data_IF_329967861979
#
_entry.id   IF_329967861979
#
_cell.length_a   1.000
_cell.length_b   1.000
_cell.length_c   1.000
_cell.angle_alpha   90.00
_cell.angle_beta   90.00
_cell.angle_gamma   90.00
#
_symmetry.space_group_name_H-M   'P 1'
#
loop_
_entity.id
_entity.type
_entity.pdbx_description
1 polymer ?
#
# COMPACT_ATOMS: atom_id res chain seq x y z
N UNK A 1 2.33 15.77 8.15
CA UNK A 1 1.42 15.00 8.01
C UNK A 1 2.03 13.51 8.81
N UNK A 2 1.17 12.68 9.67
CA UNK A 2 1.41 11.45 9.99
C UNK A 2 0.16 10.53 9.30
N UNK A 3 0.77 9.30 9.18
CA UNK A 3 -0.73 8.74 8.95
C UNK A 3 -0.30 7.39 9.95
N UNK A 4 -1.55 7.07 10.32
CA UNK A 4 -1.63 6.39 11.31
C UNK A 4 -2.64 4.98 11.24
N UNK A 5 -2.16 3.79 10.93
CA UNK A 5 -2.78 2.46 10.70
C UNK A 5 -3.22 1.44 12.03
N UNK A 6 -4.45 0.92 11.60
CA UNK A 6 -4.51 0.28 13.00
C UNK A 6 -4.67 -1.35 12.29
N UNK A 7 -4.06 -2.57 12.63
CA UNK A 7 -3.93 -3.65 11.97
C UNK A 7 -3.65 -3.97 10.99
N UNK A 8 -2.41 -3.52 10.62
CA UNK A 8 -1.85 -3.67 8.86
C UNK A 8 -2.30 -5.24 8.29
N UNK A 9 -2.34 -6.18 9.14
CA UNK A 9 -2.65 -7.81 8.77
C UNK A 9 -3.44 -8.39 8.94
N UNK A 10 -4.73 -7.15 9.00
CA UNK A 10 -6.56 -7.33 9.61
C UNK A 10 -7.10 -6.61 8.22
N UNK A 11 -7.01 -6.57 6.89
CA UNK A 11 -7.61 -6.25 6.12
C UNK A 11 -8.91 -6.80 5.72
N UNK A 12 -8.77 -7.79 6.22
CA UNK A 12 -10.35 -8.78 6.29
C UNK A 12 -11.54 -8.37 7.21
N UNK A 13 -11.33 -7.51 8.15
CA UNK A 13 -12.30 -6.82 9.10
C UNK A 13 -12.28 -5.55 8.62
N UNK A 14 -13.27 -4.62 9.34
CA UNK A 14 -13.87 -3.10 9.32
C UNK A 14 -12.74 -2.62 10.47
N UNK A 15 -11.80 -1.83 9.38
CA UNK A 15 -10.97 -0.52 10.22
C UNK A 15 -10.78 0.59 9.81
N UNK A 16 -9.72 1.33 10.20
CA UNK A 16 -9.81 2.44 9.66
C UNK A 16 -8.41 2.99 9.64
N UNK A 17 -7.86 4.21 9.62
CA UNK A 17 -6.80 4.83 8.94
C UNK A 17 -6.83 6.26 9.32
N UNK A 18 -5.77 7.26 10.02
CA UNK A 18 -6.06 8.77 10.75
C UNK A 18 -4.60 8.91 9.70
N UNK A 19 -5.05 9.99 9.01
CA UNK A 19 -4.80 11.27 8.53
C UNK A 19 -4.39 12.47 9.46
N UNK A 20 -3.45 12.68 9.91
CA UNK A 20 -2.97 13.58 11.38
C UNK A 20 -1.87 14.56 10.54
N UNK A 21 -2.18 15.68 10.55
CA UNK A 21 -2.06 17.53 10.17
C UNK A 21 -0.53 17.29 11.50
N UNK A 22 0.36 17.76 10.98
CA UNK A 22 1.45 18.40 12.03
C UNK A 22 2.11 19.33 11.31
N UNK A 23 1.92 20.40 12.03
CA UNK A 23 1.22 20.90 13.16
C UNK A 23 -0.28 20.31 12.96
N UNK A 24 -0.95 20.36 14.17
CA UNK A 24 -2.45 20.00 14.01
C UNK A 24 -3.21 21.32 13.43
N UNK A 25 -4.78 21.06 12.53
CA UNK A 25 -4.80 21.76 11.60
C UNK A 25 -5.98 22.53 12.62
N UNK A 26 -6.65 23.48 13.17
CA UNK A 26 -7.35 24.13 13.94
C UNK A 26 -8.85 24.31 13.30
N UNK A 27 -8.29 24.96 12.00
CA UNK A 27 -10.16 25.12 11.59
C UNK A 27 -9.98 24.18 9.87
N UNK A 28 -11.08 22.97 9.68
CA UNK A 28 -10.94 21.94 8.85
C UNK A 28 -10.78 22.46 7.47
N UNK A 29 -11.56 23.46 7.28
CA UNK A 29 -11.49 24.29 5.97
C UNK A 29 -10.45 25.24 5.55
N UNK A 30 -9.05 24.63 6.18
CA UNK A 30 -7.94 25.35 5.49
C UNK A 30 -7.18 24.23 4.79
N UNK A 31 -7.56 23.19 4.72
CA UNK A 31 -7.02 21.63 4.17
C UNK A 31 -7.73 21.01 3.82
N UNK A 32 -8.16 20.52 2.20
CA UNK A 32 -8.70 19.65 1.35
C UNK A 32 -7.49 18.38 1.83
N UNK A 33 -8.25 17.30 2.42
CA UNK A 33 -8.22 15.75 2.25
C UNK A 33 -8.64 14.85 1.53
N UNK A 34 -7.84 14.45 0.47
CA UNK A 34 -8.79 13.18 -0.20
C UNK A 34 -7.83 12.15 0.62
N UNK A 35 -9.15 10.74 0.63
CA UNK A 35 -8.33 9.65 0.64
C UNK A 35 -8.14 8.75 -1.03
N UNK A 36 -7.27 7.85 -1.39
CA UNK A 36 -7.13 7.38 -2.11
C UNK A 36 -6.72 6.12 -1.94
N UNK A 37 -6.51 5.23 -2.76
CA UNK A 37 -5.97 4.09 -3.15
C UNK A 37 -4.37 4.18 -4.43
N UNK A 38 -3.30 3.76 -3.98
CA UNK A 38 -2.31 3.98 -4.44
C UNK A 38 -2.10 3.26 -5.80
N UNK A 39 -2.66 2.56 -6.17
CA UNK A 39 -2.29 1.51 -7.34
C UNK A 39 -3.77 0.38 -6.79
N UNK A 40 -3.52 -0.50 -8.38
CA UNK A 40 -4.57 -1.84 -8.65
C UNK A 40 -3.58 -3.13 -7.61
N UNK A 41 -4.17 -3.58 -6.67
CA UNK A 41 -3.19 -4.88 -6.38
C UNK A 41 -4.73 -6.29 -6.86
N UNK A 42 -6.06 -5.95 -6.92
CA UNK A 42 -6.18 -6.95 -7.66
C UNK A 42 -6.73 -6.94 -9.22
N UNK A 43 -7.31 -7.56 -9.34
CA UNK A 43 -7.69 -7.77 -10.97
C UNK A 43 -8.23 -7.33 -11.34
N UNK A 44 -9.62 -6.48 -11.23
CA UNK A 44 -10.56 -5.66 -11.66
C UNK A 44 -11.07 -4.68 -11.24
N UNK A 45 -11.45 -3.69 -11.89
CA UNK A 45 -11.67 -2.34 -10.61
C UNK A 45 -12.43 -2.04 -9.70
N UNK A 46 -13.46 -3.30 -10.08
CA UNK A 46 -14.57 -3.53 -8.91
C UNK A 46 -14.05 -4.27 -7.64
N UNK A 47 -13.13 -5.29 -7.82
CA UNK A 47 -11.86 -5.86 -6.60
C UNK A 47 -11.05 -4.50 -6.10
N UNK A 48 -11.13 -3.41 -6.82
CA UNK A 48 -10.04 -2.31 -6.19
C UNK A 48 -10.50 -1.09 -6.07
N UNK A 49 -12.17 -0.98 -5.34
CA UNK A 49 -12.84 0.42 -4.95
C UNK A 49 -11.71 1.21 -5.05
N UNK A 50 -11.95 2.78 -4.57
CA UNK A 50 -11.74 3.74 -3.50
C UNK A 50 -12.13 3.49 -1.99
N UNK A 51 -11.32 3.97 -1.66
CA UNK A 51 -11.42 4.22 -0.21
C UNK A 51 -12.70 5.27 0.00
N UNK A 52 -13.79 5.19 1.10
CA UNK A 52 -14.65 6.30 1.22
C UNK A 52 -13.79 7.39 1.46
N UNK A 53 -14.57 8.45 1.51
CA UNK A 53 -13.94 10.07 1.73
C UNK A 53 -13.77 10.30 3.04
N UNK A 54 -12.36 10.50 3.56
CA UNK A 54 -11.97 10.77 4.19
C UNK A 54 -12.61 12.43 5.47
N UNK A 55 -13.43 11.93 6.04
CA UNK A 55 -13.86 12.69 7.24
C UNK A 55 -12.89 13.43 8.43
N UNK A 56 -13.51 14.67 8.66
CA UNK A 56 -12.80 15.38 9.93
C UNK A 56 -13.33 14.75 11.73
N UNK A 57 -12.55 14.05 11.97
CA UNK A 57 -13.46 13.10 13.64
C UNK A 57 -13.23 14.40 14.56
N UNK A 58 -14.21 15.08 14.92
CA UNK A 58 -14.56 16.18 15.81
C UNK A 58 -14.33 15.72 17.49
N UNK A 59 -14.39 14.28 17.28
CA UNK A 59 -15.09 13.26 18.77
C UNK A 59 -13.78 13.76 19.61
N UNK A 60 -12.60 13.87 19.06
CA UNK A 60 -11.62 13.76 19.69
C UNK A 60 -10.37 15.22 20.10
N UNK A 61 -9.98 15.55 20.64
CA UNK A 61 -8.99 16.61 21.41
C UNK A 61 -8.16 17.11 20.18
N UNK A 62 -7.73 16.31 19.26
CA UNK A 62 -6.81 16.61 18.47
C UNK A 62 -7.42 15.96 17.07
N UNK A 63 -8.35 16.35 16.41
CA UNK A 63 -8.72 15.94 15.05
C UNK A 63 -8.16 15.07 13.79
N UNK A 64 -8.10 13.96 13.50
CA UNK A 64 -7.66 13.14 12.82
C UNK A 64 -8.96 13.51 11.68
N UNK A 65 -8.17 13.69 10.51
CA UNK A 65 -9.29 13.32 8.92
C UNK A 65 -8.98 11.81 9.35
N UNK A 66 -10.16 11.10 9.72
CA UNK A 66 -10.39 9.64 9.17
C UNK A 66 -11.10 9.04 7.91
N UNK A 67 -10.35 7.81 7.79
CA UNK A 67 -10.92 7.03 6.79
C UNK A 67 -11.29 5.43 7.02
N UNK A 68 -13.10 5.76 7.14
CA UNK A 68 -13.40 3.86 7.17
C UNK A 68 -13.34 3.35 6.19
N UNK A 69 -12.76 1.96 6.74
CA UNK A 69 -12.89 1.23 5.44
C UNK A 69 -13.82 -0.05 5.58
N UNK A 70 -14.75 0.27 4.43
CA UNK A 70 -15.54 -0.73 4.25
C UNK A 70 -15.27 -2.36 3.70
N UNK A 71 -14.61 -3.23 4.21
CA UNK A 71 -14.28 -4.37 3.94
C UNK A 71 -15.55 -5.58 3.18
N UNK A 72 -17.23 -5.27 3.03
CA UNK A 72 -17.88 -5.82 2.40
C UNK A 72 -17.83 -7.27 2.02
N UNK A 73 -17.27 -7.72 2.84
CA UNK A 73 -16.87 -9.26 2.61
C UNK A 73 -16.02 -9.24 1.54
N UNK A 74 -15.12 -8.70 0.46
CA UNK A 74 -14.87 -8.79 -0.62
C UNK A 74 -13.31 -8.25 -0.72
N UNK A 75 -12.74 -8.34 0.06
CA UNK A 75 -11.07 -7.90 0.99
C UNK A 75 -10.80 -6.28 0.49
N UNK A 76 -12.31 -5.71 -0.05
CA UNK A 76 -12.03 -4.19 -0.75
C UNK A 76 -10.68 -3.15 0.33
N UNK A 77 -10.62 -3.79 1.68
CA UNK A 77 -9.68 -2.97 2.69
C UNK A 77 -8.12 -3.11 2.15
N UNK A 78 -8.06 -4.15 1.59
CA UNK A 78 -6.51 -5.05 0.92
C UNK A 78 -6.03 -3.96 0.05
N UNK A 79 -4.75 -3.40 0.01
CA UNK A 79 -4.05 -2.93 -0.89
C UNK A 79 -3.18 -2.03 -0.40
N UNK A 80 -2.70 -0.68 -1.13
CA UNK A 80 -2.59 0.54 -0.54
C UNK A 80 -2.96 1.68 -0.71
N UNK A 81 -3.04 2.30 0.55
CA UNK A 81 -4.05 3.19 0.86
C UNK A 81 -3.20 4.27 1.45
N UNK A 82 -3.69 6.04 1.10
CA UNK A 82 -3.33 6.81 1.60
C UNK A 82 -3.94 8.06 1.79
N UNK A 83 -3.60 9.12 2.70
CA UNK A 83 -4.04 10.54 2.34
C UNK A 83 -3.42 11.35 1.18
N UNK A 84 -4.04 12.32 0.67
CA UNK A 84 -3.56 13.36 -0.24
C UNK A 84 -4.39 14.73 0.48
N UNK A 85 -2.85 15.72 0.67
CA UNK A 85 -3.56 16.79 1.34
C UNK A 85 -3.22 17.97 0.94
N UNK A 86 -4.03 18.82 0.62
CA UNK A 86 -3.59 20.23 -0.28
C UNK A 86 -3.88 21.18 0.50
N UNK A 87 -3.11 22.05 0.71
CA UNK A 87 -3.11 23.33 1.87
C UNK A 87 -2.89 24.53 1.09
N UNK A 88 -3.96 25.37 1.38
CA UNK A 88 -4.05 26.68 0.19
C UNK A 88 -3.77 26.32 -1.50
N UNK A 89 -3.95 25.09 -1.77
CA UNK A 89 -3.82 24.58 -3.55
C UNK A 89 -2.55 24.94 -3.63
N UNK A 90 -1.75 24.43 -2.94
CA UNK A 90 -0.34 24.61 -3.51
C UNK A 90 0.87 23.36 -3.00
N UNK A 91 0.46 23.03 -1.26
CA UNK A 91 1.16 21.90 -1.14
C UNK A 91 0.53 20.81 -1.05
N UNK A 92 0.75 19.50 -2.09
CA UNK A 92 0.29 18.48 -1.92
C UNK A 92 1.39 17.50 -1.15
N UNK A 93 1.30 16.77 -0.69
CA UNK A 93 1.08 15.87 0.96
C UNK A 93 0.73 14.15 0.48
N UNK A 94 1.67 13.42 -0.34
CA UNK A 94 0.80 11.81 0.06
C UNK A 94 1.54 10.84 0.85
N UNK A 95 0.36 10.50 1.55
CA UNK A 95 1.27 9.49 2.30
C UNK A 95 0.52 8.55 2.21
N UNK A 96 1.23 7.45 2.69
CA UNK A 96 0.21 6.12 1.82
C UNK A 96 0.80 4.75 2.95
N UNK A 97 -0.35 3.29 3.09
CA UNK A 97 0.07 2.83 4.37
C UNK A 97 -0.63 1.25 2.91
N UNK A 98 0.16 0.32 3.61
CA UNK A 98 0.02 -0.79 3.24
C UNK A 98 -0.86 -1.61 4.22
N UNK A 99 -2.09 -2.29 3.46
CA UNK A 99 -3.01 -3.00 4.25
C UNK A 99 -3.01 -4.74 3.73
N UNK A 100 -2.98 -5.69 4.63
CA UNK A 100 -2.50 -6.79 3.88
C UNK A 100 -3.52 -8.08 4.93
N UNK A 101 -4.00 -8.97 4.27
CA UNK A 101 -4.64 -9.94 5.37
C UNK A 101 -4.31 -10.78 6.73
N UNK A 102 -4.68 -10.79 7.28
CA UNK A 102 -4.16 -11.59 8.45
C UNK A 102 -3.94 -13.01 8.19
N UNK A 103 -4.49 -13.69 7.26
CA UNK A 103 -4.12 -15.14 6.64
C UNK A 103 -3.62 -15.19 5.26
N UNK A 104 -2.89 -13.97 4.75
CA UNK A 104 -2.34 -14.18 3.99
C UNK A 104 -0.91 -15.33 3.84
N UNK A 105 -1.09 -15.99 2.16
CA UNK A 105 -0.16 -17.02 1.35
C UNK A 105 1.08 -16.44 1.33
N UNK A 106 1.70 -14.83 1.71
CA UNK A 106 2.49 -14.45 1.04
C UNK A 106 2.46 -12.85 2.20
N UNK A 107 4.06 -13.08 3.01
CA UNK A 107 3.94 -11.67 3.10
C UNK A 107 5.49 -10.97 3.25
N UNK A 108 5.90 -9.95 3.25
CA UNK A 108 7.04 -9.73 3.51
C UNK A 108 7.94 -10.18 4.32
N UNK A 109 9.22 -10.46 4.18
CA UNK A 109 10.40 -11.46 5.00
C UNK A 109 10.76 -10.77 6.30
N UNK A 110 10.83 -9.51 5.91
CA UNK A 110 11.62 -8.60 6.89
C UNK A 110 10.25 -7.90 8.03
N UNK A 111 9.00 -8.30 7.85
CA UNK A 111 7.81 -7.53 8.15
C UNK A 111 7.88 -6.32 7.73
N UNK A 112 8.79 -5.37 6.67
CA UNK A 112 8.24 -4.42 6.09
C UNK A 112 7.29 -4.23 5.16
N UNK A 113 6.46 -3.31 5.46
CA UNK A 113 5.57 -3.30 4.15
C UNK A 113 6.30 -2.17 3.13
N UNK A 114 7.21 -1.41 3.84
CA UNK A 114 7.54 -0.22 3.04
C UNK A 114 9.34 -0.14 3.02
N UNK A 115 9.59 0.16 2.04
CA UNK A 115 11.59 0.03 2.04
C UNK A 115 11.54 1.53 1.25
N UNK A 116 12.24 2.35 1.47
CA UNK A 116 13.19 3.19 1.10
C UNK A 116 14.52 3.09 0.50
N UNK A 117 14.85 3.66 -0.58
CA UNK A 117 15.84 3.15 -1.47
C UNK A 117 16.39 5.02 -1.52
N UNK A 118 17.30 5.21 -2.32
CA UNK A 118 18.23 5.97 -2.99
C UNK A 118 17.85 5.76 -4.59
N UNK A 119 18.46 6.50 -5.41
CA UNK A 119 18.83 6.92 -6.32
C UNK A 119 20.10 6.45 -6.73
N UNK A 120 20.50 5.26 -7.31
CA UNK A 120 21.97 5.08 -7.78
C UNK A 120 22.47 3.77 -6.94
N UNK A 121 21.08 3.54 -5.62
CA UNK A 121 21.71 2.10 -5.37
C UNK A 121 21.64 0.69 -6.19
N UNK A 122 22.21 -0.56 -5.87
CA UNK A 122 22.22 -1.07 -6.62
C UNK A 122 21.95 -2.38 -6.03
N UNK A 123 21.08 -3.58 -6.43
CA UNK A 123 21.42 -4.87 -5.82
C UNK A 123 20.25 -4.56 -4.57
N UNK A 124 19.42 -4.10 -4.99
CA UNK A 124 18.21 -3.79 -3.84
C UNK A 124 17.09 -4.70 -3.96
N UNK A 125 16.91 -5.84 -3.12
CA UNK A 125 16.43 -6.74 -2.64
C UNK A 125 14.77 -6.39 -2.17
N UNK A 126 13.87 -7.40 -2.42
CA UNK A 126 12.55 -6.91 -2.28
C UNK A 126 12.14 -8.45 -2.22
N UNK A 127 12.41 -9.13 -0.32
CA UNK A 127 11.81 -10.53 -0.33
C UNK A 127 10.77 -10.68 0.52
N UNK A 128 10.02 -11.47 -0.24
CA UNK A 128 8.63 -12.45 0.36
C UNK A 128 9.24 -13.51 0.94
N UNK A 129 7.90 -13.94 1.81
CA UNK A 129 8.22 -15.23 2.41
C UNK A 129 6.69 -16.09 2.50
N UNK A 130 6.61 -17.27 1.96
CA UNK A 130 5.33 -18.29 2.28
C UNK A 130 5.46 -18.23 3.53
N UNK A 131 3.92 -18.13 3.79
CA UNK A 131 3.32 -18.62 5.39
C UNK A 131 2.62 -19.68 4.76
N UNK A 132 2.87 -20.35 3.92
CA UNK A 132 1.88 -21.46 3.65
C UNK A 132 2.35 -22.49 2.29
N UNK A 133 2.31 -23.89 2.29
CA UNK A 133 3.46 -24.82 1.28
C UNK A 133 3.00 -24.76 -0.10
N UNK A 134 3.21 -23.06 -0.70
CA UNK A 134 2.34 -23.31 -1.78
C UNK A 134 4.16 -23.31 -2.45
N UNK A 135 4.41 -23.76 -3.94
CA UNK A 135 4.82 -24.04 -4.62
C UNK A 135 5.74 -22.53 -5.31
N UNK A 136 7.31 -22.38 -5.35
CA UNK A 136 7.84 -21.49 -5.28
C UNK A 136 7.16 -21.34 -6.83
N UNK A 137 7.54 -22.26 -8.15
CA UNK A 137 6.89 -21.66 -9.32
C UNK A 137 5.14 -21.41 -9.43
N UNK A 138 4.57 -21.44 -8.46
CA UNK A 138 3.22 -20.60 -8.38
C UNK A 138 3.40 -19.21 -8.50
N UNK A 139 4.77 -18.17 -7.86
CA UNK A 139 4.81 -17.19 -7.64
C UNK A 139 4.58 -16.13 -8.78
N UNK A 140 4.66 -15.03 -8.46
CA UNK A 140 4.35 -14.35 -9.66
C UNK A 140 4.48 -13.07 -9.02
N UNK A 141 5.40 -12.05 -9.98
CA UNK A 141 5.17 -10.50 -8.94
C UNK A 141 4.74 -9.56 -10.28
N UNK A 142 4.38 -8.79 -9.82
CA UNK A 142 4.13 -7.50 -10.50
C UNK A 142 4.82 -6.26 -9.74
N UNK A 143 4.89 -4.71 -10.58
CA UNK A 143 4.97 -3.35 -10.48
C UNK A 143 3.50 -2.96 -10.60
N UNK A 144 3.23 -2.21 -10.23
CA UNK A 144 1.98 -1.13 -10.43
C UNK A 144 2.27 -0.34 -11.55
N UNK A 145 3.64 0.29 -11.31
CA UNK A 145 4.53 1.48 -11.88
C UNK A 145 5.17 1.12 -13.61
N UNK A 146 5.59 -0.24 -13.54
CA UNK A 146 6.34 -0.74 -14.78
C UNK A 146 6.07 -1.79 -15.17
N UNK A 147 5.76 -1.89 -16.06
CA UNK A 147 5.14 -2.62 -17.28
C UNK A 147 6.31 -4.01 -17.71
N UNK A 148 6.38 -4.84 -16.79
CA UNK A 148 7.49 -6.02 -17.03
C UNK A 148 6.82 -6.58 -18.37
N UNK A 149 8.07 -6.83 -19.25
CA UNK A 149 7.65 -7.65 -20.92
C UNK A 149 7.60 -8.85 -20.08
N UNK A 150 8.13 -9.89 -19.06
CA UNK A 150 7.62 -11.01 -18.46
C UNK A 150 7.57 -10.66 -16.73
N UNK A 151 6.49 -11.23 -16.30
CA UNK A 151 6.54 -11.61 -14.52
C UNK A 151 7.57 -12.28 -14.12
N UNK A 152 8.07 -11.64 -13.56
CA UNK A 152 9.29 -12.79 -12.62
C UNK A 152 8.80 -13.06 -11.93
N UNK A 153 9.20 -14.79 -12.02
CA UNK A 153 8.72 -16.06 -11.82
C UNK A 153 9.33 -16.62 -10.95
N UNK A 154 8.38 -17.44 -10.03
CA UNK A 154 9.52 -18.77 -9.33
C UNK A 154 10.59 -18.70 -8.46
N UNK A 155 10.09 -17.22 -7.98
CA UNK A 155 10.78 -16.34 -6.85
C UNK A 155 10.48 -15.70 -6.02
N UNK A 156 10.63 -16.35 -4.81
CA UNK A 156 10.22 -15.32 -3.57
C UNK A 156 11.27 -13.95 -3.02
N UNK A 157 12.45 -13.58 -3.82
CA UNK A 157 13.15 -12.13 -4.25
C UNK A 157 13.10 -11.72 -5.34
N UNK A 158 12.68 -10.58 -5.43
CA UNK A 158 12.78 -9.58 -6.48
C UNK A 158 13.60 -8.96 -6.39
N UNK A 159 15.10 -8.97 -7.54
CA UNK A 159 15.86 -7.74 -7.20
C UNK A 159 15.99 -6.56 -8.34
N UNK A 160 16.20 -5.56 -8.25
CA UNK A 160 16.63 -4.16 -8.59
C UNK A 160 18.22 -4.58 -9.09
N UNK A 161 18.50 -5.27 -9.70
CA UNK A 161 20.33 -5.45 -10.25
C UNK A 161 20.88 -4.64 -10.77
N UNK A 162 19.82 -3.39 -11.57
CA UNK A 162 20.63 -1.88 -12.09
C UNK A 162 20.42 -1.01 -11.15
N UNK A 163 21.19 0.08 -11.09
CA UNK A 163 21.14 1.25 -10.50
C UNK A 163 19.41 1.81 -10.48
N UNK A 164 19.00 2.06 -9.46
CA UNK A 164 17.66 2.36 -8.82
C UNK A 164 17.33 3.68 -9.37
N UNK A 165 16.28 3.98 -10.08
CA UNK A 165 15.64 5.07 -10.78
C UNK A 165 14.43 5.51 -10.40
N UNK A 166 13.54 7.10 -10.21
CA UNK A 166 12.44 6.98 -9.92
C UNK A 166 11.51 6.05 -10.46
N UNK A 167 11.26 5.21 -11.72
CA UNK A 167 10.40 5.09 -12.13
C UNK A 167 10.52 3.65 -11.49
N UNK A 168 11.60 3.04 -10.48
CA UNK A 168 11.17 1.65 -9.84
C UNK A 168 10.18 1.18 -8.48
N UNK A 169 10.20 3.21 -7.80
CA UNK A 169 9.15 2.92 -7.01
C UNK A 169 7.71 2.81 -7.42
N UNK A 170 7.02 1.98 -6.36
CA UNK A 170 5.64 1.68 -6.57
C UNK A 170 5.42 0.50 -5.82
N UNK A 171 4.43 -0.23 -6.15
CA UNK A 171 3.91 -1.25 -5.20
C UNK A 171 4.34 -2.31 -5.65
N UNK A 172 5.20 -3.35 -5.22
CA UNK A 172 5.50 -4.61 -5.49
C UNK A 172 4.67 -5.48 -4.77
N UNK A 173 3.99 -5.87 -5.73
CA UNK A 173 3.46 -7.17 -5.62
C UNK A 173 3.49 -8.95 -6.10
N UNK A 174 3.98 -10.10 -4.81
CA UNK A 174 4.02 -11.37 -4.87
C UNK A 174 2.72 -12.30 -5.10
N UNK A 175 2.56 -12.61 -5.54
CA UNK A 175 1.05 -13.36 -5.73
C UNK A 175 0.91 -14.86 -6.44
N UNK A 176 -0.08 -16.06 -6.00
CA UNK A 176 -0.39 -17.07 -6.86
C UNK A 176 -0.73 -16.97 -8.07
N UNK A 177 -0.30 -17.50 -9.05
CA UNK A 177 -0.82 -17.34 -10.45
C UNK A 177 -2.17 -18.04 -10.36
N UNK A 178 -2.95 -17.46 -11.04
CA UNK A 178 -5.04 -17.52 -10.72
C UNK A 178 -5.72 -17.17 -9.52
N UNK A 179 -4.81 -16.32 -8.11
CA UNK A 179 -4.99 -16.43 -7.06
C UNK A 179 -5.08 -14.84 -6.32
N UNK A 180 -4.66 -14.02 -7.84
CA UNK A 180 -4.93 -12.31 -6.96
C UNK A 180 -5.81 -12.04 -6.95
N UNK A 181 -7.08 -12.47 -7.28
CA UNK A 181 -8.49 -11.61 -6.43
C UNK A 181 -8.33 -12.01 -4.86
N UNK A 182 -8.19 -13.20 -4.44
CA UNK A 182 -7.98 -13.38 -3.27
C UNK A 182 -7.52 -12.63 -1.62
N UNK A 183 -6.85 -11.70 -2.36
CA UNK A 183 -6.24 -10.56 -1.44
C UNK A 183 -5.47 -11.25 -0.28
N UNK A 184 -4.61 -12.43 -0.66
CA UNK A 184 -3.53 -13.26 0.42
C UNK A 184 -2.35 -13.24 0.05
N UNK A 185 -1.96 -12.18 -1.37
CA UNK A 185 -0.29 -12.25 -1.83
C UNK A 185 0.41 -11.00 -1.26
N UNK A 186 1.87 -11.19 -1.01
CA UNK A 186 2.04 -10.19 -0.23
C UNK A 186 2.38 -8.75 -1.23
N UNK A 187 2.64 -7.81 -0.30
CA UNK A 187 2.77 -6.30 -1.16
C UNK A 187 4.04 -5.89 -0.14
N UNK A 188 4.78 -4.74 -0.61
CA UNK A 188 6.05 -4.04 -0.61
C UNK A 188 5.78 -2.44 -1.53
N UNK A 189 5.65 -1.69 -0.72
CA UNK A 189 5.74 -0.21 -0.94
C UNK A 189 6.94 0.26 -0.91
N UNK A 190 7.76 0.16 -2.40
CA UNK A 190 9.12 0.70 -2.83
C UNK A 190 9.37 2.11 -3.08
N UNK A 191 9.83 3.43 -1.73
CA UNK A 191 9.94 4.40 -2.06
C UNK A 191 11.55 4.73 -2.86
N UNK A 192 11.38 5.58 -3.77
CA UNK A 192 12.90 6.07 -4.27
C UNK A 192 12.80 7.13 -3.53
N UNK A 193 14.06 8.06 -3.20
CA UNK A 193 14.50 9.11 -3.18
C UNK A 193 15.43 9.41 -4.19
N UNK A 194 15.16 10.77 -4.24
CA UNK A 194 16.33 11.72 -5.64
C UNK A 194 17.21 12.62 -4.53
#
# INVERSE_FOLDING_TARGET
MILLGYNYFKSEVDSHYQCRMSPPVNDPNEVTVESLRTGWTRNTVEENPHPPDAYYDTSVSHPPYRVDMINNGNNDAFGVFGCNVTKDGKMETIISITRMRSDADIVPSNGLFTQTVSTGDTNVPIRMMRTTEVPLESLRWRNNTFLWGDPHQGVDNFIIDEPVELYHAGIYECHIVGDRHSAKHGLNLLIVRG
#
